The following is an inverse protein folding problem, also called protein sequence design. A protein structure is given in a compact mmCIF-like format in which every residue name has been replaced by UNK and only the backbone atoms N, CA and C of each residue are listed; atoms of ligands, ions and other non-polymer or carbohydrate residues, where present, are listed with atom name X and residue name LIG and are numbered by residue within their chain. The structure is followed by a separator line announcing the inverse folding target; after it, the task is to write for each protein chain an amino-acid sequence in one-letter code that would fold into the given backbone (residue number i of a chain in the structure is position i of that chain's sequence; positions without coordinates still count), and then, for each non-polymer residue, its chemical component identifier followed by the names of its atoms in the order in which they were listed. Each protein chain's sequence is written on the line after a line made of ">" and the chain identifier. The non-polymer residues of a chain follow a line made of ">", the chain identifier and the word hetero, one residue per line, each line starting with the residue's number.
data_IF_054469690883
#
_entry.id   IF_054469690883
#
_cell.length_a   1.000
_cell.length_b   1.000
_cell.length_c   1.000
_cell.angle_alpha   90.00
_cell.angle_beta   90.00
_cell.angle_gamma   90.00
#
_symmetry.space_group_name_H-M   'P 1'
#
loop_
_entity.id
_entity.type
_entity.pdbx_description
1 polymer ?
#
# COMPACT_ATOMS: atom_id res chain seq x y z
N UNK A 1 -28.41 -2.19 -16.41
CA UNK A 1 -29.63 -1.66 -14.99
C UNK A 1 -30.16 -2.49 -14.57
N UNK A 2 -29.88 -3.47 -13.84
CA UNK A 2 -30.63 -4.56 -12.65
C UNK A 2 -30.64 -3.97 -11.39
N UNK A 3 -31.74 -3.82 -10.79
CA UNK A 3 -32.35 -3.73 -9.40
C UNK A 3 -32.10 -4.75 -8.65
N UNK A 4 -31.23 -4.39 -6.98
CA UNK A 4 -31.30 -5.74 -6.44
C UNK A 4 -32.07 -5.02 -4.89
N UNK A 5 -32.84 -5.98 -4.09
CA UNK A 5 -33.26 -5.62 -2.90
C UNK A 5 -32.64 -6.11 -1.93
N UNK A 6 -33.11 -5.25 -0.45
CA UNK A 6 -32.47 -5.75 0.54
C UNK A 6 -33.07 -6.54 1.23
N UNK A 7 -32.71 -8.00 1.99
CA UNK A 7 -33.16 -8.59 2.55
C UNK A 7 -33.38 -7.84 4.39
N UNK A 8 -34.50 -7.69 4.97
CA UNK A 8 -35.12 -7.35 6.02
C UNK A 8 -34.39 -8.20 7.43
N UNK A 9 -34.00 -7.24 8.06
CA UNK A 9 -33.20 -7.78 9.70
C UNK A 9 -34.31 -7.91 10.13
N UNK A 10 -34.69 -8.97 11.05
CA UNK A 10 -35.20 -10.17 12.23
C UNK A 10 -34.91 -8.95 13.79
N UNK A 11 -35.17 -8.61 14.06
CA UNK A 11 -34.85 -7.83 15.56
C UNK A 11 -35.00 -8.74 16.43
N UNK A 12 -33.96 -9.63 17.18
CA UNK A 12 -34.23 -9.80 18.51
C UNK A 12 -33.11 -9.14 19.32
N UNK A 13 -33.96 -8.72 20.46
CA UNK A 13 -32.99 -8.17 21.18
C UNK A 13 -32.80 -8.62 22.60
N UNK A 14 -31.70 -9.62 22.99
CA UNK A 14 -31.38 -9.85 24.11
C UNK A 14 -30.98 -8.91 25.22
N UNK A 15 -31.75 -8.12 25.67
CA UNK A 15 -31.87 -7.68 27.13
C UNK A 15 -31.36 -8.27 28.27
N UNK A 16 -30.60 -8.35 28.90
CA UNK A 16 -29.65 -8.82 30.20
C UNK A 16 -29.69 -7.64 30.87
N UNK A 17 -30.71 -7.20 31.42
CA UNK A 17 -30.62 -6.38 32.17
C UNK A 17 -32.13 -6.23 33.77
N UNK A 18 -31.69 -7.30 34.62
CA UNK A 18 -33.61 -7.65 35.51
C UNK A 18 -33.48 -8.73 35.80
N UNK A 19 -32.64 -9.46 37.68
CA UNK A 19 -33.15 -9.86 38.13
C UNK A 19 -32.14 -9.09 39.32
N UNK A 20 -33.36 -8.34 40.19
CA UNK A 20 -33.08 -8.14 41.63
C UNK A 20 -35.09 -8.00 42.06
N UNK A 21 -35.29 -8.92 42.61
CA UNK A 21 -36.84 -9.44 42.44
C UNK A 21 -37.11 -8.26 43.77
N UNK A 22 -37.64 -7.52 43.46
CA UNK A 22 -38.75 -6.19 44.44
C UNK A 22 -39.83 -7.01 45.54
N UNK A 23 -40.23 -8.20 45.16
CA UNK A 23 -41.09 -8.69 45.86
C UNK A 23 -40.61 -9.68 47.28
N UNK A 24 -39.43 -9.16 47.31
CA UNK A 24 -38.89 -9.99 48.79
C UNK A 24 -38.87 -9.17 49.50
N UNK A 25 -39.36 -8.02 49.47
CA UNK A 25 -39.29 -6.80 50.61
C UNK A 25 -40.03 -6.02 50.87
N UNK A 26 -41.76 -6.53 50.59
CA UNK A 26 -42.83 -5.86 51.12
C UNK A 26 -43.79 -7.28 51.35
N UNK A 27 -42.97 -8.64 52.18
CA UNK A 27 -43.79 -9.73 52.96
C UNK A 27 -43.42 -9.50 53.84
N UNK A 28 -43.13 -8.37 54.99
CA UNK A 28 -42.37 -8.30 56.26
C UNK A 28 -43.40 -7.19 56.86
N UNK A 29 -44.83 -6.54 56.66
CA UNK A 29 -45.14 -5.94 57.90
C UNK A 29 -47.00 -6.01 57.74
N UNK A 30 -47.31 -6.08 58.92
CA UNK A 30 -48.76 -6.22 59.48
C UNK A 30 -49.39 -7.42 59.11
N UNK A 31 -49.93 -8.08 60.71
CA UNK A 31 -50.80 -7.86 61.11
C UNK A 31 -51.12 -8.61 62.64
N UNK A 32 -51.47 -8.22 63.57
CA UNK A 32 -52.17 -8.22 64.85
C UNK A 32 -53.26 -9.21 64.70
N UNK A 33 -53.65 -9.95 65.44
CA UNK A 33 -54.34 -9.98 66.41
C UNK A 33 -54.53 -11.36 67.27
N UNK A 34 -54.06 -11.76 68.62
CA UNK A 34 -54.93 -12.85 69.51
C UNK A 34 -55.31 -13.99 69.29
N UNK A 35 -55.01 -14.55 70.47
CA UNK A 35 -55.22 -15.10 71.50
C UNK A 35 -54.24 -15.68 72.35
N UNK A 36 -54.26 -15.67 73.54
CA UNK A 36 -53.76 -15.54 74.97
C UNK A 36 -53.28 -16.86 75.15
N UNK A 37 -51.70 -17.40 75.01
CA UNK A 37 -51.01 -17.92 76.54
C UNK A 37 -49.63 -17.79 76.59
N UNK A 38 -48.83 -17.33 77.57
CA UNK A 38 -47.37 -17.11 78.51
C UNK A 38 -47.28 -18.07 79.15
N UNK A 39 -45.62 -18.03 79.30
CA UNK A 39 -44.61 -18.87 78.41
C UNK A 39 -43.85 -20.18 78.66
N UNK A 40 -42.91 -20.98 77.77
CA UNK A 40 -41.79 -21.10 77.98
C UNK A 40 -40.59 -20.11 77.11
N UNK A 41 -40.40 -19.83 78.13
CA UNK A 41 -38.80 -19.16 77.07
C UNK A 41 -38.10 -20.35 76.70
N UNK A 42 -37.90 -20.49 75.35
CA UNK A 42 -36.68 -21.03 74.34
C UNK A 42 -35.79 -20.01 73.83
N UNK A 43 -34.89 -20.09 74.05
CA UNK A 43 -33.76 -18.68 73.88
C UNK A 43 -33.77 -18.59 72.57
N UNK A 44 -34.33 -17.73 71.37
CA UNK A 44 -33.64 -18.15 70.29
C UNK A 44 -32.18 -17.93 69.77
N UNK A 45 -32.06 -19.25 69.64
CA UNK A 45 -30.62 -19.67 68.92
C UNK A 45 -29.98 -18.57 67.96
N UNK A 46 -29.41 -17.84 68.26
CA UNK A 46 -28.28 -16.90 67.26
C UNK A 46 -28.03 -17.73 66.00
N UNK A 47 -28.68 -17.11 64.71
CA UNK A 47 -27.97 -17.81 63.46
C UNK A 47 -26.22 -17.69 63.73
N UNK A 48 -25.83 -18.92 63.84
CA UNK A 48 -24.33 -19.23 63.53
C UNK A 48 -23.77 -18.67 61.82
N UNK A 49 -23.25 -17.57 61.97
CA UNK A 49 -22.94 -17.10 60.37
C UNK A 49 -20.90 -17.99 60.86
N UNK A 50 -20.96 -18.52 60.31
CA UNK A 50 -19.56 -18.85 60.55
C UNK A 50 -18.61 -17.59 60.18
N UNK A 51 -18.05 -17.56 60.82
CA UNK A 51 -16.84 -16.71 61.27
C UNK A 51 -15.70 -17.10 60.10
N UNK A 52 -15.56 -16.18 58.74
CA UNK A 52 -14.25 -16.56 58.05
C UNK A 52 -12.91 -16.36 58.75
N UNK A 53 -11.86 -17.49 58.60
CA UNK A 53 -10.93 -17.94 59.41
C UNK A 53 -10.24 -16.52 58.66
N UNK A 54 -9.09 -15.91 59.28
CA UNK A 54 -8.16 -14.77 58.82
C UNK A 54 -7.13 -15.26 57.56
N UNK A 55 -7.04 -17.08 57.03
CA UNK A 55 -6.50 -17.22 56.02
C UNK A 55 -7.79 -17.25 54.84
N UNK A 56 -8.78 -17.12 55.37
CA UNK A 56 -10.58 -17.18 53.91
C UNK A 56 -10.57 -15.78 54.24
N UNK A 57 -9.87 -15.35 55.29
CA UNK A 57 -10.15 -13.44 54.65
C UNK A 57 -9.07 -12.73 53.55
N UNK A 58 -7.93 -13.67 53.51
CA UNK A 58 -6.93 -13.13 52.76
C UNK A 58 -7.05 -13.93 51.37
N UNK A 59 -7.56 -14.89 51.26
CA UNK A 59 -7.45 -15.79 49.84
C UNK A 59 -8.97 -15.13 49.59
N UNK A 60 -9.45 -14.51 50.10
CA UNK A 60 -10.93 -13.48 49.50
C UNK A 60 -10.03 -12.12 49.17
N UNK A 61 -9.48 -11.48 49.58
CA UNK A 61 -9.20 -10.54 49.09
C UNK A 61 -7.49 -10.57 47.91
N UNK A 62 -7.57 -11.82 47.81
CA UNK A 62 -6.38 -12.36 46.59
C UNK A 62 -7.56 -12.49 45.39
N UNK A 63 -8.28 -13.18 45.49
CA UNK A 63 -9.58 -13.39 44.18
C UNK A 63 -9.95 -12.31 44.25
N UNK A 64 -10.60 -11.12 45.11
CA UNK A 64 -11.22 -10.00 44.94
C UNK A 64 -10.19 -9.30 43.53
N UNK A 65 -8.85 -8.99 43.97
CA UNK A 65 -7.98 -8.81 43.07
C UNK A 65 -7.66 -9.07 41.94
N UNK A 66 -7.36 -10.21 41.69
CA UNK A 66 -7.54 -11.29 40.45
C UNK A 66 -8.41 -11.34 39.86
N UNK A 67 -10.04 -11.10 40.49
CA UNK A 67 -11.04 -10.80 39.67
C UNK A 67 -11.00 -9.29 39.19
N UNK A 68 -10.17 -8.03 39.62
CA UNK A 68 -10.20 -6.82 39.17
C UNK A 68 -9.11 -6.40 37.75
N UNK A 69 -8.01 -7.93 38.46
CA UNK A 69 -6.91 -7.69 36.87
C UNK A 69 -8.17 -8.70 35.64
N UNK A 70 -8.17 -9.16 35.87
CA UNK A 70 -9.48 -10.16 34.84
C UNK A 70 -10.62 -9.15 33.99
N UNK A 71 -11.04 -8.39 35.11
CA UNK A 71 -11.82 -7.35 34.85
C UNK A 71 -11.34 -6.15 33.65
N UNK A 72 -9.95 -6.13 34.15
CA UNK A 72 -9.76 -5.07 33.86
C UNK A 72 -8.93 -5.51 31.88
N UNK A 73 -8.50 -6.52 32.06
CA UNK A 73 -7.91 -7.37 30.53
C UNK A 73 -8.96 -7.82 29.82
N UNK A 74 -10.33 -8.25 30.07
CA UNK A 74 -11.21 -8.48 29.48
C UNK A 74 -11.68 -7.21 28.74
N UNK A 75 -11.87 -5.79 29.20
CA UNK A 75 -12.54 -4.33 29.23
C UNK A 75 -11.20 -4.16 27.73
N UNK A 76 -9.55 -4.14 28.06
CA UNK A 76 -9.08 -4.11 27.20
C UNK A 76 -9.03 -4.64 25.84
N UNK A 77 -9.81 -5.97 26.00
CA UNK A 77 -9.94 -7.18 24.85
C UNK A 77 -10.91 -6.38 23.94
N UNK A 78 -11.92 -6.27 24.77
CA UNK A 78 -13.55 -5.62 23.82
C UNK A 78 -12.75 -3.83 23.59
N UNK A 79 -11.94 -3.48 24.05
CA UNK A 79 -11.80 -2.09 23.31
C UNK A 79 -10.82 -2.46 22.05
N UNK A 80 -9.80 -3.22 22.11
CA UNK A 80 -9.19 -3.92 20.72
C UNK A 80 -9.85 -4.67 19.84
N UNK A 81 -10.81 -5.30 20.22
CA UNK A 81 -11.80 -6.06 19.35
C UNK A 81 -12.54 -4.92 18.74
N UNK A 82 -13.19 -3.87 19.15
CA UNK A 82 -13.67 -2.68 18.65
C UNK A 82 -12.70 -1.82 17.56
N UNK A 83 -11.95 -1.72 18.09
CA UNK A 83 -10.50 -1.28 17.45
C UNK A 83 -10.31 -2.06 15.95
N UNK A 84 -10.16 -3.27 15.55
CA UNK A 84 -9.94 -4.34 14.77
C UNK A 84 -11.22 -4.23 13.98
N UNK A 85 -12.50 -3.94 14.64
CA UNK A 85 -13.93 -4.20 13.70
C UNK A 85 -13.48 -2.51 13.28
N UNK A 86 -13.56 -1.74 13.58
CA UNK A 86 -13.55 -0.44 13.07
C UNK A 86 -12.82 0.02 11.69
N UNK A 87 -11.45 -0.93 12.23
CA UNK A 87 -10.05 -0.97 11.01
C UNK A 87 -10.66 -1.75 9.75
N UNK A 88 -11.27 -2.84 10.06
CA UNK A 88 -12.01 -3.33 9.15
C UNK A 88 -12.99 -3.02 7.61
N UNK A 89 -13.79 -2.24 8.72
CA UNK A 89 -14.94 -1.06 7.71
C UNK A 89 -13.98 -0.54 7.07
N UNK A 90 -12.30 0.18 7.60
CA UNK A 90 -11.74 0.95 6.78
C UNK A 90 -10.64 -0.01 5.39
N UNK A 91 -10.92 -1.09 5.69
CA UNK A 91 -9.97 -1.44 4.50
C UNK A 91 -10.59 -1.99 3.25
N UNK A 92 -10.03 -0.87 2.31
CA UNK A 92 -10.81 -0.48 0.64
C UNK A 92 -10.51 -1.95 0.17
N UNK A 93 -11.95 -2.85 -0.01
CA UNK A 93 -12.07 -4.14 -1.24
C UNK A 93 -11.39 -4.00 -2.44
N UNK A 94 -10.26 -4.55 -3.26
CA UNK A 94 -9.15 -4.66 -4.10
C UNK A 94 -9.75 -3.36 -4.71
N UNK A 95 -8.69 -2.47 -5.04
CA UNK A 95 -8.57 -1.26 -6.40
C UNK A 95 -7.59 -1.55 -7.19
N UNK A 96 -8.32 -1.41 -8.57
CA UNK A 96 -7.37 -1.58 -9.33
C UNK A 96 -6.54 -0.46 -10.03
N UNK A 97 -5.72 -0.37 -10.69
CA UNK A 97 -4.39 0.73 -10.82
C UNK A 97 -3.57 0.37 -12.05
N UNK A 98 -3.61 1.41 -12.86
CA UNK A 98 -2.62 1.68 -14.22
C UNK A 98 -1.85 2.72 -14.47
N UNK A 99 -0.52 2.27 -14.82
CA UNK A 99 0.29 3.43 -15.11
C UNK A 99 0.22 4.46 -15.92
N UNK A 100 0.51 5.82 -16.08
CA UNK A 100 0.81 5.96 -17.53
C UNK A 100 1.86 7.08 -17.77
N UNK A 101 3.10 6.03 -18.79
CA UNK A 101 2.59 5.24 -20.02
C UNK A 101 2.33 3.96 -19.12
N UNK A 102 1.10 3.19 -20.17
CA UNK A 102 0.64 1.57 -19.12
C UNK A 102 1.76 0.75 -19.27
N UNK A 103 3.13 0.47 -19.89
CA UNK A 103 4.36 0.07 -20.18
C UNK A 103 5.10 0.12 -18.96
N UNK A 104 5.16 1.66 -18.43
CA UNK A 104 5.74 1.73 -17.32
C UNK A 104 5.53 0.79 -15.87
N UNK A 105 4.56 0.35 -15.96
CA UNK A 105 4.47 -1.05 -14.61
C UNK A 105 5.28 -2.07 -15.25
N UNK A 106 5.16 -2.61 -16.25
CA UNK A 106 5.73 -3.58 -16.69
C UNK A 106 7.21 -3.52 -16.58
N UNK A 107 8.01 -2.28 -16.94
CA UNK A 107 8.97 -2.12 -17.09
C UNK A 107 9.85 -1.49 -15.34
N UNK A 108 9.31 -1.14 -14.68
CA UNK A 108 9.31 -0.54 -13.22
C UNK A 108 9.16 -1.65 -12.20
N UNK A 109 7.81 -1.55 -12.19
CA UNK A 109 7.28 -2.27 -10.92
C UNK A 109 7.23 -3.84 -10.58
N UNK A 110 7.31 -4.46 -11.89
CA UNK A 110 7.28 -5.87 -11.96
C UNK A 110 8.72 -6.37 -11.28
N UNK A 111 7.73 -6.82 -10.41
CA UNK A 111 9.19 -7.74 -9.38
C UNK A 111 9.67 -6.98 -8.30
N UNK A 112 9.02 -5.54 -8.07
CA UNK A 112 9.30 -4.67 -6.60
C UNK A 112 7.99 -4.78 -5.86
N UNK A 113 6.96 -6.04 -5.68
CA UNK A 113 6.11 -5.79 -4.92
C UNK A 113 6.25 -5.94 -3.25
N UNK A 114 7.60 -6.92 -2.76
CA UNK A 114 8.26 -6.34 -1.67
C UNK A 114 8.46 -5.18 -0.95
N UNK A 115 9.16 -4.12 -2.08
CA UNK A 115 9.91 -2.90 -1.87
C UNK A 115 8.45 -2.12 -1.71
N UNK A 116 7.63 -2.24 -2.36
CA UNK A 116 6.36 -1.48 -2.27
C UNK A 116 5.59 -1.74 -0.91
N UNK A 117 5.08 -2.71 -0.90
CA UNK A 117 4.78 -3.16 0.40
C UNK A 117 5.87 -2.68 1.84
N UNK A 118 6.75 -3.40 1.61
CA UNK A 118 7.50 -2.16 2.55
C UNK A 118 7.24 -0.99 3.01
N UNK A 119 7.50 -0.22 1.69
CA UNK A 119 7.19 0.90 1.73
C UNK A 119 6.29 1.61 1.86
N UNK A 120 5.04 0.74 1.44
CA UNK A 120 3.59 1.19 2.25
C UNK A 120 3.22 0.67 3.70
N UNK A 121 3.98 -0.20 4.13
CA UNK A 121 3.87 -0.47 5.64
C UNK A 121 4.43 0.72 6.47
N UNK A 122 5.06 1.08 6.01
CA UNK A 122 5.95 2.00 6.74
C UNK A 122 5.50 3.49 7.09
N UNK A 123 4.17 4.08 6.37
CA UNK A 123 3.46 5.11 6.20
C UNK A 123 2.25 4.42 7.33
N UNK A 124 1.97 3.84 7.63
CA UNK A 124 0.78 3.29 9.02
C UNK A 124 1.43 2.25 10.03
N UNK A 125 1.26 2.51 11.08
CA UNK A 125 1.15 1.36 12.80
C UNK A 125 0.27 0.78 12.26
N UNK A 126 -0.24 -0.34 11.47
CA UNK A 126 -0.98 -1.62 11.48
C UNK A 126 -1.11 -2.14 13.18
N UNK A 127 -2.11 -3.04 13.66
CA UNK A 127 -2.25 -3.66 14.14
C UNK A 127 -1.52 -5.17 14.26
N UNK A 128 -1.10 -5.92 14.93
CA UNK A 128 0.03 -7.19 14.94
C UNK A 128 -0.92 -8.42 14.11
N UNK A 129 -1.96 -8.07 14.25
CA UNK A 129 -2.93 -9.03 13.31
C UNK A 129 -3.32 -8.90 11.99
N UNK A 130 -2.84 -7.48 11.68
CA UNK A 130 -2.84 -6.71 10.05
C UNK A 130 -1.95 -6.89 9.75
N UNK A 131 -0.21 -6.63 10.06
CA UNK A 131 1.12 -6.13 9.90
C UNK A 131 1.35 -7.10 8.05
N UNK A 132 1.00 -8.94 8.47
CA UNK A 132 0.95 -9.36 7.67
C UNK A 132 0.07 -10.09 7.01
N UNK A 133 -0.87 -9.53 6.99
CA UNK A 133 -2.45 -9.41 6.02
C UNK A 133 -2.23 -8.10 5.27
N UNK A 134 -1.98 -6.68 5.40
CA UNK A 134 -2.55 -5.82 4.46
C UNK A 134 -0.95 -5.07 4.51
N UNK A 135 -0.98 -4.10 3.35
CA UNK A 135 -1.06 -4.30 2.29
C UNK A 135 -1.08 -5.50 1.06
N UNK A 136 -2.19 -5.92 0.67
CA UNK A 136 -2.11 -7.25 -0.27
C UNK A 136 -2.07 -6.17 -1.93
N UNK A 137 -0.51 -6.18 -2.48
CA UNK A 137 -0.35 -5.98 -3.39
C UNK A 137 0.00 -7.05 -4.82
N UNK A 138 -1.22 -6.93 -5.59
CA UNK A 138 -1.02 -8.31 -7.06
C UNK A 138 -1.02 -7.42 -8.37
N UNK A 139 0.18 -7.99 -8.80
CA UNK A 139 0.23 -7.66 -10.51
C UNK A 139 -0.20 -8.28 -11.51
N UNK A 140 -1.10 -8.03 -12.12
CA UNK A 140 -1.23 -9.26 -13.52
C UNK A 140 -1.26 -8.16 -14.87
N UNK A 141 -1.61 -9.05 -15.76
CA UNK A 141 -1.46 -8.90 -17.14
C UNK A 141 -3.02 -9.08 -17.46
N UNK A 142 -3.59 -7.87 -18.20
CA UNK A 142 -4.83 -7.57 -19.01
C UNK A 142 -5.47 -7.02 -20.00
N UNK A 143 -5.95 -7.87 -21.03
CA UNK A 143 -5.63 -7.05 -22.65
C UNK A 143 -4.27 -6.76 -22.88
N UNK A 144 -2.87 -7.16 -22.85
CA UNK A 144 -1.76 -6.92 -23.18
C UNK A 144 -1.36 -5.56 -22.25
N UNK A 145 -1.68 -5.21 -21.57
CA UNK A 145 -1.65 -4.12 -19.98
C UNK A 145 -1.26 -4.54 -18.95
N UNK A 146 -0.50 -4.54 -18.18
CA UNK A 146 0.34 -4.93 -16.93
C UNK A 146 -0.81 -4.07 -15.86
N UNK A 147 -1.36 -4.45 -15.18
CA UNK A 147 -2.29 -3.81 -14.41
C UNK A 147 -1.81 -4.16 -12.54
N UNK A 148 -1.85 -3.00 -11.64
CA UNK A 148 -2.12 -3.65 -10.33
C UNK A 148 -3.01 -3.62 -9.81
N UNK A 149 -3.35 -4.10 -8.42
CA UNK A 149 -4.43 -4.56 -7.41
C UNK A 149 -3.80 -4.36 -6.37
N UNK A 150 -4.38 -3.39 -5.34
CA UNK A 150 -4.22 -3.21 -3.80
C UNK A 150 -5.34 -3.42 -3.40
N UNK A 151 -5.23 -4.76 -2.14
CA UNK A 151 -6.02 -4.32 -1.07
C UNK A 151 -5.38 -3.62 0.63
N UNK A 152 -6.32 -2.62 0.88
CA UNK A 152 -5.33 -1.90 1.91
C UNK A 152 -6.16 -0.82 2.75
N UNK A 153 -5.90 0.27 3.89
CA UNK A 153 -6.51 1.16 4.36
C UNK A 153 -6.28 2.08 3.49
N UNK A 154 -6.87 3.01 3.30
CA UNK A 154 -7.06 4.66 2.28
C UNK A 154 -5.28 5.04 2.22
N UNK A 155 -5.17 5.02 3.44
CA UNK A 155 -3.88 5.43 3.57
C UNK A 155 -2.63 4.79 2.26
N UNK A 156 -2.07 3.55 2.57
CA UNK A 156 -1.91 2.99 1.80
C UNK A 156 -2.51 3.07 0.23
N UNK A 157 -3.86 3.32 -0.04
CA UNK A 157 -4.37 3.37 -1.50
C UNK A 157 -3.86 4.63 -1.96
N UNK A 158 -3.66 6.03 -1.06
CA UNK A 158 -3.05 7.38 -1.14
C UNK A 158 -1.36 7.05 -1.65
N UNK A 159 -0.58 6.81 -1.04
CA UNK A 159 0.58 6.22 -0.80
C UNK A 159 0.68 5.79 -2.16
N UNK A 160 0.11 4.56 -2.51
CA UNK A 160 0.36 3.71 -3.91
C UNK A 160 0.07 4.74 -4.50
N UNK A 161 -1.09 5.40 -5.20
CA UNK A 161 -1.02 7.03 -6.48
C UNK A 161 -0.13 6.95 -6.54
N UNK A 162 0.73 7.69 -4.94
CA UNK A 162 1.74 8.54 -5.26
C UNK A 162 3.24 8.00 -6.03
N UNK A 163 3.51 6.73 -5.34
CA UNK A 163 4.20 5.74 -5.86
C UNK A 163 4.11 5.40 -7.54
N UNK A 164 2.67 5.14 -8.45
CA UNK A 164 2.67 4.99 -9.55
C UNK A 164 2.78 6.59 -10.49
N UNK A 165 2.79 7.34 -9.78
CA UNK A 165 2.69 9.22 -10.17
C UNK A 165 4.16 9.38 -10.57
N UNK A 166 5.18 8.58 -9.34
CA UNK A 166 6.52 9.12 -9.13
C UNK A 166 7.10 7.95 -10.75
N UNK A 167 6.77 7.05 -11.04
CA UNK A 167 6.96 6.02 -11.61
C UNK A 167 6.49 6.46 -12.92
N UNK A 168 5.89 6.99 -13.11
CA UNK A 168 5.47 7.80 -14.69
C UNK A 168 6.09 8.70 -15.02
N UNK A 169 6.49 9.25 -13.67
CA UNK A 169 7.31 10.88 -13.97
C UNK A 169 8.60 10.30 -14.25
N UNK A 170 8.68 9.16 -14.02
CA UNK A 170 10.78 8.72 -13.96
C UNK A 170 10.68 8.10 -15.42
N UNK A 171 9.29 6.99 -15.84
CA UNK A 171 8.97 6.66 -17.49
C UNK A 171 8.70 8.06 -18.42
N UNK A 172 8.38 8.95 -17.84
CA UNK A 172 8.23 10.11 -19.08
C UNK A 172 9.48 10.90 -19.28
N UNK A 173 10.34 11.49 -18.28
CA UNK A 173 11.44 11.37 -17.99
C UNK A 173 12.79 10.85 -18.85
N UNK A 174 12.55 9.52 -18.92
CA UNK A 174 13.66 8.74 -19.67
C UNK A 174 13.15 8.42 -21.25
N UNK A 175 12.11 9.02 -21.42
CA UNK A 175 11.19 8.53 -22.79
C UNK A 175 12.36 10.32 -23.79
N UNK A 176 11.77 11.26 -22.30
CA UNK A 176 12.06 12.92 -23.17
C UNK A 176 13.68 12.47 -23.38
N UNK A 177 14.63 12.39 -22.18
CA UNK A 177 15.93 11.90 -22.60
C UNK A 177 16.76 11.24 -23.94
N UNK A 178 15.66 9.80 -24.39
CA UNK A 178 15.73 9.19 -25.56
C UNK A 178 15.62 10.08 -26.77
N UNK A 179 14.51 11.41 -26.54
CA UNK A 179 14.45 11.84 -27.49
C UNK A 179 15.53 13.08 -28.07
N UNK A 180 15.88 13.94 -26.89
CA UNK A 180 16.58 14.96 -26.58
C UNK A 180 17.98 14.01 -27.39
N UNK A 181 18.42 13.16 -27.17
CA UNK A 181 19.32 12.26 -27.72
C UNK A 181 19.20 12.19 -29.90
N UNK A 182 17.84 11.37 -29.65
CA UNK A 182 17.84 10.86 -30.94
C UNK A 182 17.67 12.17 -31.72
N UNK A 183 17.66 13.45 -31.58
CA UNK A 183 17.17 14.56 -32.31
C UNK A 183 18.90 14.96 -32.27
N UNK A 184 19.82 15.07 -31.21
CA UNK A 184 21.26 15.63 -31.31
C UNK A 184 21.90 14.23 -32.47
N UNK A 185 21.71 13.21 -32.57
CA UNK A 185 22.58 12.06 -33.53
C UNK A 185 21.53 13.09 -35.33
N UNK A 186 20.25 13.45 -34.96
CA UNK A 186 19.90 13.28 -36.53
C UNK A 186 20.29 14.62 -36.65
N UNK A 187 20.23 15.95 -35.94
CA UNK A 187 21.31 17.29 -36.00
C UNK A 187 22.62 16.66 -37.06
N UNK A 188 23.60 16.04 -36.29
CA UNK A 188 24.80 15.70 -36.37
C UNK A 188 25.08 14.85 -37.91
N UNK A 189 24.22 13.93 -38.40
CA UNK A 189 24.25 13.28 -39.38
C UNK A 189 23.56 14.07 -40.66
N UNK A 190 22.48 15.28 -40.31
CA UNK A 190 22.09 16.05 -41.49
C UNK A 190 23.56 16.75 -41.53
N UNK A 191 24.81 17.70 -40.47
CA UNK A 191 25.70 18.23 -40.68
C UNK A 191 26.63 17.04 -42.01
N UNK A 192 26.66 16.13 -41.37
CA UNK A 192 27.58 15.09 -42.26
C UNK A 192 27.14 15.36 -43.79
N UNK A 193 25.42 15.08 -43.81
CA UNK A 193 25.05 15.22 -45.45
C UNK A 193 25.44 16.15 -45.93
N UNK A 194 25.26 17.49 -45.34
CA UNK A 194 25.64 18.72 -46.02
C UNK A 194 26.76 18.64 -46.62
N UNK A 195 27.63 18.23 -45.88
CA UNK A 195 29.07 18.27 -46.17
C UNK A 195 29.26 17.21 -47.60
N UNK A 196 29.28 15.83 -47.60
CA UNK A 196 28.79 15.49 -48.13
C UNK A 196 28.45 15.40 -49.83
N UNK A 197 27.21 16.61 -49.48
CA UNK A 197 26.19 16.58 -50.67
C UNK A 197 26.75 18.05 -51.35
N UNK A 198 27.25 18.81 -50.80
CA UNK A 198 27.57 19.85 -51.28
C UNK A 198 29.27 19.70 -52.20
N UNK A 199 29.45 19.38 -52.88
CA UNK A 199 30.70 19.66 -53.63
C UNK A 199 31.05 21.33 -53.90
N UNK A 200 32.26 21.81 -53.51
CA UNK A 200 32.91 22.98 -53.24
C UNK A 200 32.73 23.70 -54.89
N UNK A 201 32.68 22.69 -55.75
CA UNK A 201 32.37 23.35 -57.32
C UNK A 201 31.24 22.82 -58.03
N UNK A 202 30.78 23.55 -58.70
CA UNK A 202 29.59 23.12 -59.70
C UNK A 202 30.22 22.05 -61.15
N UNK A 203 30.23 21.08 -60.62
CA UNK A 203 30.85 19.90 -61.82
C UNK A 203 29.60 18.50 -60.79
N UNK A 204 28.77 18.87 -62.01
CA UNK A 204 27.98 17.40 -62.07
C UNK A 204 28.72 16.25 -61.55
N UNK A 205 28.01 15.73 -60.44
CA UNK A 205 28.49 14.57 -59.64
C UNK A 205 28.74 13.39 -60.35
N UNK A 206 30.05 12.81 -60.27
CA UNK A 206 30.27 11.55 -61.27
C UNK A 206 29.82 10.70 -60.47
N UNK A 207 29.32 9.78 -61.97
CA UNK A 207 28.84 8.03 -61.55
C UNK A 207 29.19 7.35 -60.28
N UNK A 208 30.50 7.69 -59.84
CA UNK A 208 31.48 7.02 -59.01
C UNK A 208 31.04 7.63 -57.58
N UNK A 209 31.05 9.06 -57.93
CA UNK A 209 30.99 9.96 -56.74
C UNK A 209 29.36 9.60 -56.47
N UNK A 210 28.05 9.14 -57.10
CA UNK A 210 27.31 9.42 -56.94
C UNK A 210 27.20 7.79 -55.81
N UNK A 211 27.87 6.83 -56.46
CA UNK A 211 27.35 5.41 -56.05
C UNK A 211 28.28 5.55 -54.70
N UNK A 212 29.84 6.32 -54.21
CA UNK A 212 30.10 6.11 -53.34
C UNK A 212 29.29 6.88 -52.12
N UNK A 213 28.55 8.24 -52.69
CA UNK A 213 27.68 8.75 -51.52
C UNK A 213 26.55 7.86 -51.19
N UNK A 214 25.79 6.70 -52.21
CA UNK A 214 24.82 6.33 -52.00
C UNK A 214 25.23 5.23 -51.03
N UNK A 215 25.98 4.38 -50.65
CA UNK A 215 27.12 3.63 -50.19
C UNK A 215 27.48 4.44 -48.78
N UNK A 216 28.00 5.71 -48.67
CA UNK A 216 28.13 6.02 -47.42
C UNK A 216 26.92 6.73 -46.60
N UNK A 217 25.79 6.93 -47.22
CA UNK A 217 24.45 7.08 -47.00
C UNK A 217 24.14 6.16 -46.58
N UNK A 218 23.96 5.08 -46.65
CA UNK A 218 23.86 3.75 -46.50
C UNK A 218 24.07 2.94 -44.85
N UNK A 219 25.72 3.07 -44.93
CA UNK A 219 26.33 3.07 -43.64
C UNK A 219 25.96 4.06 -42.51
N UNK A 220 25.70 5.14 -42.15
CA UNK A 220 25.21 6.47 -42.03
C UNK A 220 24.46 6.11 -41.53
N UNK A 221 23.23 5.68 -42.02
CA UNK A 221 21.78 5.31 -41.72
C UNK A 221 21.76 4.22 -40.24
N UNK A 222 22.60 2.90 -41.08
CA UNK A 222 22.52 1.98 -40.14
C UNK A 222 23.95 2.21 -38.83
N UNK A 223 24.36 2.71 -38.58
CA UNK A 223 25.26 3.32 -37.78
C UNK A 223 24.37 4.15 -36.95
N UNK A 224 23.84 5.18 -37.84
CA UNK A 224 22.73 5.98 -37.01
C UNK A 224 21.44 5.03 -35.75
N UNK A 225 21.25 4.55 -36.85
CA UNK A 225 20.32 3.69 -35.80
C UNK A 225 20.56 2.52 -34.77
N UNK A 226 22.19 1.96 -34.93
CA UNK A 226 22.61 1.05 -34.03
C UNK A 226 23.37 1.91 -32.73
N UNK A 227 23.46 3.35 -32.69
CA UNK A 227 23.58 4.24 -31.59
C UNK A 227 22.59 4.43 -31.21
N UNK A 228 21.29 4.61 -31.36
CA UNK A 228 20.02 5.00 -31.02
C UNK A 228 19.34 3.67 -30.17
N UNK A 229 19.68 2.91 -31.09
CA UNK A 229 18.83 1.54 -30.16
C UNK A 229 19.92 1.16 -29.10
N UNK A 230 21.73 1.07 -29.11
CA UNK A 230 22.26 1.31 -28.05
C UNK A 230 22.22 1.92 -26.58
N UNK A 231 21.25 3.39 -27.14
CA UNK A 231 21.18 3.97 -26.52
C UNK A 231 20.12 3.99 -25.60
N UNK A 232 18.83 3.95 -26.14
CA UNK A 232 17.84 3.10 -25.40
C UNK A 232 17.91 1.83 -24.80
N UNK A 233 18.61 1.36 -24.94
CA UNK A 233 19.12 0.36 -24.08
C UNK A 233 19.36 0.78 -22.83
N UNK A 234 20.78 1.61 -22.93
CA UNK A 234 21.42 1.74 -21.97
C UNK A 234 20.60 2.15 -21.40
N UNK A 235 19.94 3.80 -21.68
CA UNK A 235 19.45 4.51 -20.67
C UNK A 235 18.30 3.74 -20.00
N UNK A 236 17.03 3.00 -20.86
CA UNK A 236 16.28 2.35 -19.29
C UNK A 236 16.72 1.29 -18.87
N UNK A 237 17.61 0.72 -19.21
CA UNK A 237 18.59 0.03 -17.99
C UNK A 237 18.82 0.62 -16.82
N UNK A 238 19.81 2.04 -17.64
CA UNK A 238 19.98 2.75 -16.08
C UNK A 238 18.52 3.49 -15.07
N UNK A 239 17.78 3.51 -16.06
CA UNK A 239 16.55 4.21 -15.19
C UNK A 239 15.50 3.27 -14.50
N UNK A 240 15.62 1.94 -15.14
CA UNK A 240 15.34 0.88 -13.80
C UNK A 240 15.97 0.64 -12.41
N UNK A 241 16.90 0.91 -12.65
CA UNK A 241 18.40 1.34 -11.35
C UNK A 241 17.83 1.97 -10.63
N UNK A 242 17.00 3.57 -11.13
CA UNK A 242 16.34 4.76 -10.07
C UNK A 242 15.10 4.01 -9.62
N UNK A 243 14.57 2.96 -9.98
CA UNK A 243 13.41 2.64 -9.35
C UNK A 243 13.33 2.46 -7.89
N UNK A 244 14.05 1.33 -7.44
CA UNK A 244 14.39 1.62 -5.87
C UNK A 244 14.03 2.98 -5.12
N UNK A 245 14.69 4.49 -5.79
CA UNK A 245 14.91 5.34 -5.04
C UNK A 245 13.30 6.26 -5.56
N UNK A 246 13.40 5.67 -6.19
CA UNK A 246 11.72 6.95 -6.93
C UNK A 246 10.22 5.99 -6.05
N UNK A 247 10.95 4.99 -5.22
CA UNK A 247 9.85 4.12 -4.35
C UNK A 247 9.87 5.15 -2.83
N UNK A 248 11.09 4.42 -2.80
CA UNK A 248 11.56 4.92 -1.21
C UNK A 248 11.34 6.04 -1.13
N UNK A 249 12.16 7.42 -1.50
CA UNK A 249 12.25 8.88 -1.69
C UNK A 249 11.22 9.80 -2.38
N UNK A 250 10.78 10.22 -1.63
CA UNK A 250 9.42 10.98 -1.84
C UNK A 250 9.86 12.10 -2.39
N UNK A 251 11.13 12.75 -2.21
CA UNK A 251 11.81 13.81 -2.83
C UNK A 251 12.67 13.78 -3.72
N UNK A 252 13.07 12.41 -4.21
CA UNK A 252 13.86 11.73 -5.70
C UNK A 252 13.24 12.38 -6.96
N UNK A 253 14.43 13.36 -7.54
CA UNK A 253 14.32 13.51 -9.09
C UNK A 253 15.17 13.12 -9.93
N UNK A 254 14.32 12.41 -10.81
CA UNK A 254 15.27 11.29 -11.47
C UNK A 254 15.96 12.15 -12.74
N UNK A 255 15.81 13.18 -13.30
CA UNK A 255 16.33 13.63 -14.52
C UNK A 255 17.73 14.04 -14.15
N UNK A 256 18.34 14.68 -12.98
CA UNK A 256 19.77 15.01 -12.97
C UNK A 256 20.34 13.74 -12.91
N UNK A 257 19.86 12.56 -12.80
CA UNK A 257 20.65 10.81 -12.90
C UNK A 257 20.98 11.19 -14.13
N UNK A 258 19.63 11.16 -14.86
CA UNK A 258 19.45 10.50 -16.34
C UNK A 258 20.32 11.01 -16.93
N UNK A 259 20.49 12.76 -16.73
CA UNK A 259 21.43 13.75 -17.38
C UNK A 259 23.19 13.45 -17.38
N UNK A 260 22.95 13.17 -16.27
CA UNK A 260 24.74 12.46 -16.01
C UNK A 260 24.68 11.23 -16.47
N UNK A 261 24.06 10.08 -16.77
CA UNK A 261 24.21 8.80 -17.49
C UNK A 261 24.45 9.51 -18.78
N UNK A 262 23.41 10.11 -19.75
CA UNK A 262 23.20 10.72 -20.79
C UNK A 262 25.02 11.13 -21.26
N UNK A 263 25.40 12.33 -20.54
CA UNK A 263 27.00 12.87 -20.33
C UNK A 263 27.92 11.38 -20.51
N UNK A 264 27.64 10.60 -19.41
CA UNK A 264 28.98 9.69 -19.05
C UNK A 264 28.38 8.78 -20.64
N UNK A 265 27.67 8.00 -21.31
CA UNK A 265 27.32 7.41 -22.39
C UNK A 265 27.78 8.03 -23.47
N UNK A 266 27.68 9.53 -23.97
CA UNK A 266 28.34 9.92 -25.12
C UNK A 266 29.65 10.12 -24.56
N UNK A 267 30.45 10.34 -23.13
CA UNK A 267 32.00 10.20 -23.18
C UNK A 267 32.72 8.63 -24.14
N UNK A 268 31.52 7.60 -23.68
CA UNK A 268 32.05 6.13 -23.15
C UNK A 268 31.57 5.56 -24.98
N UNK A 269 31.17 6.51 -25.64
CA UNK A 269 29.93 6.56 -26.89
C UNK A 269 30.62 7.52 -27.81
N UNK A 270 32.16 7.51 -28.13
CA UNK A 270 31.80 8.84 -29.08
C UNK A 270 31.39 8.24 -30.80
N UNK A 271 30.98 8.73 -31.34
CA UNK A 271 30.82 8.47 -32.61
C UNK A 271 32.32 8.48 -33.24
N UNK A 272 32.92 7.53 -33.39
CA UNK A 272 34.28 6.90 -33.91
C UNK A 272 34.18 5.73 -34.23
#
# INVERSE_FOLDING_TARGET
>A
MVYFKAPTTNKDKWNVNGIIDKDLLESLTSHDKDVDVPPEYVEPNKPLQPELTQDEKQKLKELIHRIGELQKELDHQKDYEKHLKDLEKKITTQTKYVTKPPEAMQIYLLGKYELITEHLNDQQTLPDYYVYKIPRLFFYEQESQYNASLIGLPTHHHEFELVLQRISYLSHETEYVKYMYKREVAETVQSVIKIITKPEKPLQPSKTWQHYTNCFMQILKDKKQQHIEHFDEYITNKSKLLTDQVITDTNFKPRPELEKNVVHYKKSNLFT
#
